data_IF_530154881968
#
_entry.id   IF_530154881968
#
_cell.length_a   1.000
_cell.length_b   1.000
_cell.length_c   1.000
_cell.angle_alpha   90.00
_cell.angle_beta   90.00
_cell.angle_gamma   90.00
#
_symmetry.space_group_name_H-M   'P 1'
#
loop_
_entity.id
_entity.type
_entity.pdbx_description
1 polymer ?
#
# COMPACT_ATOMS: atom_id res chain seq x y z
N UNK A 1 24.32 18.66 -22.96
CA UNK A 1 24.38 17.79 -22.31
C UNK A 1 23.61 17.77 -21.28
N UNK A 2 22.62 17.65 -21.38
CA UNK A 2 21.22 17.02 -20.29
C UNK A 2 21.32 15.79 -19.44
N UNK A 3 22.51 15.33 -19.71
CA UNK A 3 22.39 13.92 -19.37
C UNK A 3 23.07 13.49 -18.01
N UNK A 4 23.68 15.11 -17.54
CA UNK A 4 24.14 15.21 -16.09
C UNK A 4 23.62 15.35 -14.99
N UNK A 5 22.44 16.10 -15.25
CA UNK A 5 21.04 16.51 -14.03
C UNK A 5 20.35 15.47 -13.66
N UNK A 6 20.17 14.14 -14.26
CA UNK A 6 18.93 13.39 -13.92
C UNK A 6 19.68 12.83 -12.52
N UNK A 7 20.86 12.15 -12.85
CA UNK A 7 21.79 11.17 -12.40
C UNK A 7 21.96 12.06 -11.12
N UNK A 8 22.39 13.52 -10.96
CA UNK A 8 22.26 13.90 -9.54
C UNK A 8 20.98 14.20 -8.87
N UNK A 9 20.11 14.20 -8.99
CA UNK A 9 18.99 14.22 -8.19
C UNK A 9 18.72 13.18 -7.86
N UNK A 10 18.64 12.09 -8.45
CA UNK A 10 18.95 10.13 -7.81
C UNK A 10 19.91 10.14 -6.64
N UNK A 11 20.83 10.79 -7.10
CA UNK A 11 22.27 10.57 -5.90
C UNK A 11 21.53 11.37 -4.73
N UNK A 12 21.33 12.32 -5.10
CA UNK A 12 21.03 13.64 -3.80
C UNK A 12 20.87 13.32 -2.55
N UNK A 13 19.69 12.50 -2.36
CA UNK A 13 19.14 12.29 -1.52
C UNK A 13 19.43 11.17 -0.51
N UNK A 14 20.88 10.72 -1.20
CA UNK A 14 21.13 9.34 -0.66
C UNK A 14 22.98 10.10 -0.11
N UNK A 15 23.24 10.96 -0.74
CA UNK A 15 24.88 11.28 -0.57
C UNK A 15 25.24 11.58 0.91
N UNK A 16 23.69 12.30 1.42
CA UNK A 16 24.07 12.73 2.95
C UNK A 16 23.78 11.66 4.22
N UNK A 17 23.05 10.60 3.44
CA UNK A 17 22.68 9.04 4.33
C UNK A 17 23.94 8.51 4.88
N UNK A 18 24.25 8.22 6.22
CA UNK A 18 24.82 7.58 7.03
C UNK A 18 24.86 6.11 6.69
N UNK A 19 23.90 6.02 6.12
CA UNK A 19 24.04 3.93 5.34
C UNK A 19 24.02 4.11 4.01
N UNK A 20 24.59 5.42 3.42
CA UNK A 20 24.80 5.47 1.46
C UNK A 20 25.78 4.43 1.06
N UNK A 21 26.00 3.86 0.63
CA UNK A 21 27.18 2.61 0.10
C UNK A 21 26.91 2.96 -1.55
N UNK A 22 27.64 3.75 -2.11
CA UNK A 22 28.13 3.62 -3.62
C UNK A 22 27.39 2.45 -4.39
N UNK A 23 28.31 1.56 -3.71
CA UNK A 23 27.59 0.32 -4.88
C UNK A 23 26.77 -0.82 -4.29
N UNK A 24 26.57 -0.68 -3.41
CA UNK A 24 25.26 -1.38 -2.62
C UNK A 24 24.04 -0.16 -2.34
N UNK A 25 23.10 -0.16 -3.54
CA UNK A 25 21.93 0.82 -2.54
C UNK A 25 21.26 0.12 -1.83
N UNK A 26 20.73 0.80 -0.66
CA UNK A 26 19.69 0.58 0.22
C UNK A 26 18.97 -0.31 -0.06
N UNK A 27 18.15 -1.54 0.18
CA UNK A 27 16.65 -1.76 0.16
C UNK A 27 15.51 -0.62 0.57
N UNK A 28 14.26 -0.57 -0.05
CA UNK A 28 13.62 0.52 0.01
C UNK A 28 13.31 0.42 1.69
N UNK A 29 13.25 -0.90 2.02
CA UNK A 29 12.89 -0.84 3.48
C UNK A 29 13.85 -0.80 4.59
N UNK A 30 15.01 -0.62 4.43
CA UNK A 30 16.16 0.07 4.88
C UNK A 30 16.49 1.55 4.83
N UNK A 31 15.70 2.29 3.56
CA UNK A 31 16.11 3.33 3.49
C UNK A 31 15.36 4.61 4.76
N UNK A 32 16.23 4.96 5.42
CA UNK A 32 15.91 6.27 6.28
C UNK A 32 15.73 7.41 5.71
N UNK A 33 15.90 7.67 4.89
CA UNK A 33 15.56 8.80 3.79
C UNK A 33 13.98 8.15 2.93
N UNK A 34 13.11 7.72 3.18
CA UNK A 34 12.39 7.09 2.31
C UNK A 34 11.36 8.30 1.83
N UNK A 35 11.15 8.81 2.66
CA UNK A 35 10.10 9.81 2.61
C UNK A 35 10.08 10.61 1.17
N UNK A 36 11.28 11.49 1.81
CA UNK A 36 12.00 12.41 1.24
C UNK A 36 12.49 12.21 -0.25
N UNK A 37 12.51 10.77 -0.59
CA UNK A 37 12.86 10.00 -1.99
C UNK A 37 11.67 10.08 -2.66
N UNK A 38 10.36 9.67 -1.76
CA UNK A 38 9.22 9.97 -2.33
C UNK A 38 8.67 11.04 -2.86
N UNK A 39 8.68 12.57 -2.10
CA UNK A 39 8.72 13.30 -1.78
C UNK A 39 9.82 14.56 -2.95
N UNK A 40 10.45 13.91 -3.14
CA UNK A 40 11.49 14.21 -4.82
C UNK A 40 10.92 13.32 -5.69
N UNK A 41 10.38 12.81 -5.75
CA UNK A 41 9.99 11.68 -7.08
C UNK A 41 10.72 10.90 -7.71
N UNK A 42 12.28 10.70 -7.17
CA UNK A 42 13.00 10.50 -7.85
C UNK A 42 12.39 8.29 -7.48
N UNK A 43 11.55 8.00 -6.70
CA UNK A 43 11.34 6.75 -6.62
C UNK A 43 10.14 6.70 -7.89
N UNK A 44 10.44 5.37 -8.36
CA UNK A 44 8.77 4.99 -8.96
C UNK A 44 8.27 4.02 -8.17
N UNK A 45 7.09 3.78 -8.37
CA UNK A 45 5.80 2.23 -8.09
C UNK A 45 6.45 1.05 -8.46
N UNK A 46 7.17 0.92 -9.21
CA UNK A 46 7.83 -0.29 -10.41
C UNK A 46 8.25 -0.67 -9.43
N UNK A 47 9.33 0.34 -8.47
CA UNK A 47 10.68 -0.05 -7.57
C UNK A 47 9.90 -0.85 -6.12
N UNK A 48 8.93 -0.01 -5.44
CA UNK A 48 7.95 -0.51 -4.78
C UNK A 48 7.64 -2.07 -4.74
N UNK A 49 6.86 -2.04 -5.46
CA UNK A 49 6.09 -3.11 -6.31
C UNK A 49 7.10 -4.70 -6.13
N UNK A 50 8.46 -4.25 -7.34
CA UNK A 50 9.98 -5.01 -7.18
C UNK A 50 10.12 -5.55 -6.03
N UNK A 51 10.37 -4.63 -5.05
CA UNK A 51 11.00 -5.11 -4.07
C UNK A 51 9.80 -6.16 -3.03
N UNK A 52 8.64 -5.43 -2.68
CA UNK A 52 7.68 -5.91 -2.01
C UNK A 52 7.43 -7.61 -2.07
N UNK A 53 7.18 -7.17 -3.47
CA UNK A 53 6.82 -8.83 -4.21
C UNK A 53 7.40 -9.94 -4.48
N UNK A 54 8.41 -9.43 -5.39
CA UNK A 54 9.46 -10.12 -6.75
C UNK A 54 10.05 -11.76 -5.76
N UNK A 55 10.39 -11.89 -5.05
CA UNK A 55 10.73 -13.42 -4.22
C UNK A 55 9.73 -13.96 -4.20
N UNK A 56 8.52 -13.79 -4.09
CA UNK A 56 7.00 -14.61 -4.10
C UNK A 56 6.42 -14.48 -5.44
N UNK A 57 6.75 -13.82 -6.33
CA UNK A 57 5.67 -13.29 -7.02
C UNK A 57 5.14 -14.77 -8.19
N UNK A 58 4.88 -15.49 -8.25
CA UNK A 58 4.10 -16.98 -9.05
C UNK A 58 3.87 -16.21 -10.92
N UNK A 59 3.89 -16.73 -11.88
CA UNK A 59 3.50 -16.03 -12.69
C UNK A 59 2.40 -15.02 -13.28
N UNK A 60 1.21 -15.76 -12.72
CA UNK A 60 -0.07 -15.31 -12.50
C UNK A 60 -0.39 -13.76 -12.24
N UNK A 61 0.19 -13.93 -10.57
CA UNK A 61 0.32 -12.82 -9.63
C UNK A 61 1.10 -11.41 -10.76
N UNK A 62 2.00 -11.74 -11.39
CA UNK A 62 3.53 -11.14 -11.52
C UNK A 62 2.30 -10.25 -13.57
N UNK A 63 1.95 -11.25 -13.79
CA UNK A 63 1.04 -10.70 -14.88
C UNK A 63 -0.06 -9.80 -14.87
N UNK A 64 -0.69 -10.29 -13.68
CA UNK A 64 -2.03 -9.05 -12.85
C UNK A 64 -1.29 -7.90 -12.54
N UNK A 65 -0.34 -7.54 -11.78
CA UNK A 65 0.33 -6.35 -11.30
C UNK A 65 1.05 -6.05 -12.33
N UNK A 66 1.64 -6.48 -13.69
CA UNK A 66 1.93 -5.93 -14.51
C UNK A 66 0.67 -5.02 -15.52
N UNK A 67 -0.26 -5.75 -15.36
CA UNK A 67 -1.43 -5.35 -16.15
C UNK A 67 -2.14 -4.19 -15.32
N UNK A 68 -2.29 -3.79 -14.13
CA UNK A 68 -2.44 -3.03 -13.07
C UNK A 68 -1.64 -1.93 -13.39
N UNK A 69 -1.03 -2.03 -13.39
CA UNK A 69 0.71 -0.72 -13.44
C UNK A 69 0.71 -0.14 -14.98
N UNK A 70 -0.32 -0.94 -15.98
CA UNK A 70 -0.46 -0.23 -17.44
C UNK A 70 -1.40 0.53 -17.20
N UNK A 71 -2.80 -0.14 -16.82
CA UNK A 71 -4.12 0.35 -16.94
C UNK A 71 -4.52 1.39 -15.85
N UNK A 72 -4.05 1.30 -15.15
CA UNK A 72 -4.17 2.99 -13.89
C UNK A 72 -2.51 3.44 -13.37
N UNK A 73 -2.90 4.46 -13.57
CA UNK A 73 -2.35 5.11 -12.96
C UNK A 73 -2.19 4.99 -11.59
N UNK A 74 -1.30 5.28 -10.83
CA UNK A 74 -1.45 5.12 -9.09
C UNK A 74 -1.88 5.75 -8.44
N UNK A 75 -3.40 5.48 -8.71
CA UNK A 75 -4.32 6.03 -7.47
C UNK A 75 -4.50 4.96 -6.64
N UNK A 76 -4.30 5.33 -5.22
CA UNK A 76 -4.29 4.27 -3.92
C UNK A 76 -5.93 4.25 -3.92
N UNK A 77 -6.29 5.01 -3.66
CA UNK A 77 -7.94 5.68 -3.33
C UNK A 77 -8.77 5.01 -4.15
N UNK A 78 -9.79 4.34 -4.06
CA UNK A 78 -11.17 4.59 -4.77
C UNK A 78 -11.74 5.03 -5.46
N UNK A 79 -11.42 6.40 -4.42
CA UNK A 79 -12.39 7.78 -5.05
C UNK A 79 -12.15 8.88 -3.59
N UNK A 80 -12.74 10.01 -3.66
CA UNK A 80 -12.45 11.04 -2.99
C UNK A 80 -12.84 10.62 -1.41
N UNK A 81 -14.27 10.01 -2.14
CA UNK A 81 -14.92 9.24 -0.32
C UNK A 81 -14.06 8.65 0.54
N UNK A 82 -13.48 7.62 -0.27
CA UNK A 82 -12.54 6.25 0.81
C UNK A 82 -11.15 7.84 1.28
N UNK A 83 -10.34 8.20 0.77
CA UNK A 83 -9.43 9.28 1.29
C UNK A 83 -9.49 10.23 1.92
N UNK A 84 -10.93 10.38 2.03
CA UNK A 84 -11.30 11.52 3.26
C UNK A 84 -12.00 10.64 4.36
N UNK A 85 -12.32 9.29 4.40
CA UNK A 85 -12.77 8.50 5.58
C UNK A 85 -11.26 8.16 6.38
N UNK A 86 -10.49 7.86 5.05
CA UNK A 86 -9.19 7.10 5.42
C UNK A 86 -8.22 8.40 6.45
N UNK A 87 -7.79 9.25 5.68
CA UNK A 87 -7.13 10.61 6.27
C UNK A 87 -7.90 10.77 7.68
N UNK A 88 -9.27 11.19 7.72
CA UNK A 88 -10.23 11.38 8.65
C UNK A 88 -9.90 10.46 9.93
N UNK A 89 -9.42 9.40 9.73
CA UNK A 89 -9.30 8.37 11.11
C UNK A 89 -8.86 8.08 10.98
N UNK A 90 -7.02 8.42 10.51
CA UNK A 90 -5.85 8.16 10.43
C UNK A 90 -5.54 9.05 11.71
N UNK A 91 -6.10 10.06 12.01
CA UNK A 91 -5.96 11.33 12.54
C UNK A 91 -5.71 11.09 14.14
N UNK A 92 -7.52 10.45 14.12
CA UNK A 92 -7.45 10.00 14.99
C UNK A 92 -7.39 8.75 15.78
N UNK A 93 -6.62 8.07 15.09
CA UNK A 93 -5.88 6.69 15.64
C UNK A 93 -4.62 7.01 15.69
N UNK A 94 -4.15 8.07 15.98
CA UNK A 94 -2.51 8.58 15.56
C UNK A 94 -1.41 7.07 16.18
N UNK A 95 -1.59 6.37 17.16
CA UNK A 95 -1.02 5.33 17.28
C UNK A 95 -0.83 3.66 16.75
N UNK A 96 -1.39 4.14 15.40
CA UNK A 96 -1.67 3.29 14.87
C UNK A 96 -0.10 2.54 14.21
N UNK A 97 0.39 1.52 14.00
CA UNK A 97 1.45 0.88 13.31
C UNK A 97 0.86 0.72 11.75
N UNK A 98 2.23 0.70 11.09
CA UNK A 98 1.67 0.81 9.56
C UNK A 98 1.04 -0.70 9.16
N UNK A 99 1.01 -1.39 9.40
CA UNK A 99 0.18 -2.65 9.75
C UNK A 99 -0.80 -2.35 9.84
N UNK A 100 -1.54 -1.54 10.80
CA UNK A 100 -2.63 -0.93 11.38
C UNK A 100 -3.67 0.06 10.47
N UNK A 101 -2.30 0.89 9.97
CA UNK A 101 -3.06 2.06 8.88
C UNK A 101 -3.26 1.41 7.68
N UNK A 102 -2.28 0.19 7.31
CA UNK A 102 -2.53 -0.13 5.62
C UNK A 102 -4.13 -1.12 6.07
N UNK A 103 -4.51 -1.48 7.34
CA UNK A 103 -5.67 -2.39 7.70
C UNK A 103 -6.96 -1.00 7.52
N UNK A 104 -6.80 -0.14 8.26
CA UNK A 104 -7.64 1.05 7.98
C UNK A 104 -7.57 1.59 6.73
N UNK A 105 -6.98 1.76 5.86
CA UNK A 105 -7.16 1.88 4.60
C UNK A 105 -8.10 1.00 3.83
N UNK A 106 -7.88 -0.45 4.01
CA UNK A 106 -8.58 -1.38 3.37
C UNK A 106 -9.68 -1.26 3.97
N UNK A 107 -10.48 -0.82 5.41
CA UNK A 107 -11.23 -0.93 5.81
C UNK A 107 -12.39 0.07 5.63
N UNK A 108 -11.43 1.48 5.12
CA UNK A 108 -12.30 2.72 4.57
C UNK A 108 -12.78 2.79 3.38
N UNK A 109 -12.35 1.54 2.23
CA UNK A 109 -12.53 1.85 1.24
C UNK A 109 -13.97 1.80 0.53
N UNK A 110 -14.19 0.85 1.15
CA UNK A 110 -16.12 0.61 1.05
C UNK A 110 -16.93 1.25 2.44
N UNK A 111 -17.88 2.01 2.41
CA UNK A 111 -18.40 2.83 3.58
C UNK A 111 -19.07 1.32 4.13
N UNK A 112 -19.85 0.62 3.46
CA UNK A 112 -20.59 -0.17 4.20
C UNK A 112 -20.05 -1.39 4.73
N UNK A 113 -18.77 -1.47 4.70
CA UNK A 113 -17.50 -2.20 5.34
C UNK A 113 -17.23 -1.46 7.06
N UNK A 114 -16.84 -0.51 6.62
CA UNK A 114 -16.77 0.82 7.60
C UNK A 114 -17.27 0.87 8.13
N UNK A 115 -19.02 1.10 7.99
CA UNK A 115 -19.69 1.17 9.57
C UNK A 115 -19.92 -0.25 10.17
N UNK A 116 -19.34 -1.42 9.81
CA UNK A 116 -19.07 -2.32 10.67
C UNK A 116 -18.13 -2.44 11.70
N UNK A 117 -17.12 -1.79 10.79
CA UNK A 117 -15.43 -1.95 11.92
C UNK A 117 -15.32 -0.43 12.87
N UNK A 118 -15.81 0.45 12.47
CA UNK A 118 -15.98 1.93 13.30
C UNK A 118 -16.04 1.85 14.73
N UNK A 119 -16.63 1.17 14.81
CA UNK A 119 -16.89 0.80 16.58
C UNK A 119 -15.92 0.07 17.40
N UNK A 120 -15.29 -0.70 16.45
CA UNK A 120 -14.19 -1.91 16.32
C UNK A 120 -12.78 -1.23 16.35
N UNK A 121 -12.66 0.41 16.17
CA UNK A 121 -11.58 0.58 16.03
C UNK A 121 -10.70 1.46 17.03
N UNK A 122 -9.80 0.88 17.55
CA UNK A 122 -9.00 1.48 18.75
C UNK A 122 -7.93 2.12 18.35
N UNK A 123 -7.79 2.89 18.84
CA UNK A 123 -6.46 3.74 19.24
C UNK A 123 -4.94 2.79 18.70
N UNK A 124 -4.96 1.52 19.12
CA UNK A 124 -3.60 0.84 18.90
C UNK A 124 -4.20 -0.60 17.83
N UNK A 125 -5.14 -0.69 17.33
CA UNK A 125 -5.63 -1.44 16.28
C UNK A 125 -6.85 -2.05 16.16
N UNK A 126 -7.62 -2.80 15.69
CA UNK A 126 -8.83 -3.31 15.32
C UNK A 126 -9.23 -4.72 16.47
N UNK A 127 -10.13 -5.01 16.63
CA UNK A 127 -10.77 -6.12 17.18
C UNK A 127 -12.06 -6.68 16.22
N UNK A 128 -11.02 -7.53 15.12
CA UNK A 128 -12.00 -8.00 14.11
C UNK A 128 -12.95 -9.62 14.67
N UNK A 129 -12.60 -9.83 16.18
CA UNK A 129 -13.16 -10.92 16.32
C UNK A 129 -14.73 -10.50 17.15
N UNK A 130 -15.29 -9.73 17.07
CA UNK A 130 -16.35 -9.29 17.41
C UNK A 130 -17.21 -8.48 15.83
N UNK A 131 -16.83 -8.52 15.12
CA UNK A 131 -17.08 -8.52 13.68
C UNK A 131 -18.27 -9.56 13.06
N UNK A 132 -19.72 -9.06 13.00
CA UNK A 132 -20.33 -9.66 12.16
C UNK A 132 -20.54 -9.45 10.70
N UNK A 133 -20.17 -10.68 10.08
CA UNK A 133 -19.95 -10.18 8.46
C UNK A 133 -21.24 -10.92 7.63
N UNK A 134 -22.41 -11.27 8.08
CA UNK A 134 -23.56 -11.33 7.69
C UNK A 134 -23.82 -10.86 6.19
N UNK A 135 -24.36 -11.64 5.72
CA UNK A 135 -24.43 -11.00 4.29
C UNK A 135 -23.90 -9.76 3.55
N UNK A 136 -22.48 -9.93 3.87
CA UNK A 136 -21.40 -8.96 3.26
C UNK A 136 -21.09 -9.75 1.60
N UNK A 137 -21.04 -8.48 0.75
CA UNK A 137 -20.13 -9.52 -0.47
C UNK A 137 -18.82 -9.57 -0.54
N UNK A 138 -18.53 -10.82 -1.18
CA UNK A 138 -17.74 -11.32 -1.72
C UNK A 138 -16.79 -10.55 -1.77
N UNK A 139 -16.39 -9.40 -2.74
CA UNK A 139 -15.63 -8.52 -2.55
C UNK A 139 -14.76 -8.00 -1.39
N UNK A 140 -16.00 -7.39 -0.44
CA UNK A 140 -15.87 -7.08 0.46
C UNK A 140 -14.96 -8.15 1.78
N UNK A 141 -15.93 -9.23 1.63
CA UNK A 141 -15.27 -10.04 2.34
C UNK A 141 -13.84 -10.03 2.16
N UNK A 142 -13.32 -10.13 0.75
CA UNK A 142 -11.95 -10.76 0.46
C UNK A 142 -11.22 -9.14 1.00
N UNK A 143 -11.63 -8.58 0.56
CA UNK A 143 -10.63 -6.89 1.35
C UNK A 143 -10.70 -7.08 2.77
N UNK A 144 -11.96 -7.29 3.73
CA UNK A 144 -11.64 -7.48 5.40
C UNK A 144 -10.95 -8.30 5.28
N UNK A 145 -10.86 -9.56 4.92
CA UNK A 145 -10.03 -10.59 4.99
C UNK A 145 -8.34 -10.32 4.76
N UNK A 146 -7.81 -9.55 3.92
CA UNK A 146 -6.88 -9.00 3.99
C UNK A 146 -6.38 -7.73 4.92
N UNK A 147 -7.44 -6.85 5.15
CA UNK A 147 -7.20 -6.31 6.03
C UNK A 147 -6.77 -7.07 7.64
N UNK A 148 -7.45 -7.67 7.92
CA UNK A 148 -7.07 -8.61 8.97
C UNK A 148 -5.90 -9.09 8.94
N UNK A 149 -5.53 -10.26 7.84
CA UNK A 149 -4.35 -10.73 7.77
C UNK A 149 -3.13 -9.74 7.99
N UNK A 150 -3.24 -8.59 7.14
CA UNK A 150 -2.31 -7.52 7.32
C UNK A 150 -2.27 -7.17 8.79
N UNK A 151 -3.20 -6.76 9.79
CA UNK A 151 -3.25 -5.86 11.35
C UNK A 151 -2.70 -7.26 12.26
N UNK A 152 -3.25 -8.56 11.78
CA UNK A 152 -3.20 -9.63 12.88
C UNK A 152 -1.84 -10.05 12.84
N UNK A 153 -1.44 -10.45 11.11
CA UNK A 153 -0.02 -11.39 10.88
C UNK A 153 -0.81 -12.84 10.44
N UNK A 154 -1.86 -12.82 10.23
CA UNK A 154 -2.47 -14.33 10.02
C UNK A 154 -2.34 -14.41 8.63
N UNK A 155 -2.30 -15.52 7.92
CA UNK A 155 -2.40 -15.88 6.12
C UNK A 155 -3.81 -16.38 5.87
N UNK A 156 -5.06 -15.47 6.01
CA UNK A 156 -5.97 -16.47 5.71
C UNK A 156 -6.43 -15.42 3.91
N UNK A 157 -5.57 -15.22 3.17
CA UNK A 157 -5.24 -15.02 2.15
C UNK A 157 -4.19 -14.85 1.27
N UNK A 158 -3.65 -15.61 0.54
CA UNK A 158 -2.27 -16.19 -0.20
C UNK A 158 -2.14 -15.48 -1.41
N UNK A 159 -0.81 -15.26 -1.72
CA UNK A 159 -0.42 -14.32 -3.25
C UNK A 159 -1.57 -15.24 -4.25
N UNK A 160 -1.54 -16.98 -4.27
CA UNK A 160 -2.36 -17.31 -5.18
C UNK A 160 -3.66 -16.81 -5.17
N UNK A 161 -4.55 -16.58 -4.08
CA UNK A 161 -5.81 -16.33 -4.01
C UNK A 161 -5.70 -14.73 -5.01
N UNK A 162 -4.89 -14.17 -4.75
CA UNK A 162 -4.96 -12.62 -5.14
C UNK A 162 -4.42 -12.71 -6.53
N UNK A 163 -3.61 -14.11 -6.94
CA UNK A 163 -3.77 -14.09 -8.73
C UNK A 163 -4.80 -14.29 -9.47
N UNK A 164 -6.00 -14.99 -9.08
CA UNK A 164 -7.52 -15.34 -9.47
C UNK A 164 -8.30 -14.21 -9.37
N UNK A 165 -8.43 -13.92 -10.45
CA UNK A 165 -9.54 -13.02 -10.54
C UNK A 165 -11.14 -13.21 -10.01
N UNK A 166 -11.34 -14.60 -10.28
CA UNK A 166 -12.22 -15.39 -9.70
C UNK A 166 -12.61 -14.98 -8.14
N UNK A 167 -11.71 -14.97 -7.52
CA UNK A 167 -11.85 -14.84 -5.80
C UNK A 167 -11.49 -13.53 -5.86
N UNK A 168 -10.80 -12.51 -6.42
CA UNK A 168 -10.42 -10.93 -6.15
C UNK A 168 -10.58 -9.93 -7.15
N UNK A 169 -11.44 -9.26 -7.16
CA UNK A 169 -11.72 -8.43 -8.29
C UNK A 169 -10.37 -7.55 -7.76
N UNK A 170 -10.25 -7.00 -9.63
CA UNK A 170 -9.61 -6.22 -9.81
C UNK A 170 -9.23 -5.11 -8.88
N UNK A 171 -10.74 -4.21 -8.51
CA UNK A 171 -10.44 -3.42 -7.61
C UNK A 171 -9.99 -3.83 -6.14
N UNK A 172 -10.26 -4.88 -5.44
CA UNK A 172 -9.89 -5.45 -4.65
C UNK A 172 -8.35 -5.58 -4.52
N UNK A 173 -7.97 -6.44 -5.55
CA UNK A 173 -6.22 -6.78 -6.12
C UNK A 173 -5.75 -5.04 -6.34
N UNK A 174 -5.88 -4.42 -6.79
CA UNK A 174 -5.51 -2.74 -6.01
C UNK A 174 -5.22 -2.04 -5.07
N UNK A 175 -6.66 -2.06 -4.44
CA UNK A 175 -6.70 -2.23 -2.61
C UNK A 175 -5.82 -2.99 -1.92
N UNK A 176 -5.58 -4.07 -2.18
CA UNK A 176 -4.85 -5.07 -1.36
C UNK A 176 -3.30 -4.97 -1.85
N UNK A 177 -3.34 -4.67 -2.70
CA UNK A 177 -1.49 -4.44 -3.11
C UNK A 177 -1.51 -2.83 -2.97
N UNK A 178 -1.34 -1.86 -2.80
CA UNK A 178 -1.45 -0.62 -2.01
C UNK A 178 -1.34 -0.93 -0.51
N UNK A 179 -2.12 -1.95 0.16
CA UNK A 179 -2.45 -1.88 1.48
C UNK A 179 -1.13 -2.44 1.63
N UNK A 180 -0.81 -3.80 1.21
CA UNK A 180 0.69 -4.19 1.38
C UNK A 180 2.12 -3.70 1.31
N UNK A 181 2.08 -2.57 0.28
CA UNK A 181 3.18 -1.55 0.26
C UNK A 181 2.93 -0.26 1.45
N UNK A 182 2.03 -0.12 2.11
CA UNK A 182 1.50 0.50 2.81
C UNK A 182 2.00 -0.08 4.36
N UNK A 183 1.95 -1.76 4.24
CA UNK A 183 2.51 -2.03 5.47
C UNK A 183 3.97 -2.31 6.09
N UNK A 184 4.43 -2.16 4.52
CA UNK A 184 5.43 -2.51 4.27
C UNK A 184 6.77 -1.13 4.58
N UNK A 185 6.27 -0.22 3.92
CA UNK A 185 7.13 1.42 3.67
C UNK A 185 6.35 2.51 4.59
N UNK A 186 5.21 2.14 5.04
CA UNK A 186 4.59 3.31 5.73
C UNK A 186 3.46 3.84 4.58
N UNK A 187 2.35 4.68 5.20
CA UNK A 187 1.64 5.78 4.27
C UNK A 187 2.76 6.73 3.35
N UNK A 188 3.79 7.15 3.80
CA UNK A 188 4.56 7.75 2.86
C UNK A 188 4.46 7.41 1.47
N UNK A 189 3.93 6.24 0.96
CA UNK A 189 3.96 5.33 -0.43
C UNK A 189 2.45 6.18 -1.06
N UNK A 190 1.36 6.39 -0.25
CA UNK A 190 0.73 7.28 -0.94
C UNK A 190 1.05 8.45 -1.26
N UNK A 191 1.79 9.12 -1.18
CA UNK A 191 2.71 10.46 -2.22
C UNK A 191 3.50 10.01 -3.53
N UNK A 192 3.47 8.88 -3.90
CA UNK A 192 3.99 8.42 -4.83
C UNK A 192 2.98 8.79 -6.32
N UNK A 193 1.76 8.96 -5.66
CA UNK A 193 0.78 9.80 -6.83
C UNK A 193 0.55 11.16 -7.55
N UNK A 194 1.49 11.84 -6.52
CA UNK A 194 1.99 13.31 -6.58
C UNK A 194 2.74 13.94 -7.67
N UNK A 195 3.85 13.05 -7.68
CA UNK A 195 5.04 12.96 -8.57
C UNK A 195 4.86 13.00 -10.30
N UNK A 196 3.58 12.27 -10.68
CA UNK A 196 3.26 12.57 -12.28
C UNK A 196 2.44 13.10 -12.81
N UNK A 197 1.97 14.59 -11.77
CA UNK A 197 1.28 15.34 -12.09
C UNK A 197 1.42 17.15 -11.98
N UNK A 198 2.65 17.13 -12.10
CA UNK A 198 3.54 18.72 -12.67
C UNK A 198 4.45 18.87 -13.25
N UNK A 199 4.03 18.36 -14.91
CA UNK A 199 4.63 18.38 -16.18
C UNK A 199 4.24 19.10 -16.94
#
# INVERSE_FOLDING_TARGET
SLVGSEMCIRDRACEYCQNYVRKHPCRLCECTCLEERIEAGVLEMNEFVRDCFAPSMGPQFRKRMHQQLRERNPQFFLSNAHQRRWTYWRERCWRLSDRNKAALFLLTAYESLWRRMVWKCGNDGFDFQSVRLGGIEPELYSVYQAAKAIAVGCCNITLADLASPELVTDEAFHLITGALLMAKYGDAVLNLEKGVNET
#
